data_IF_006295926050
#
_entry.id   IF_006295926050
#
_cell.length_a   1.000
_cell.length_b   1.000
_cell.length_c   1.000
_cell.angle_alpha   90.00
_cell.angle_beta   90.00
_cell.angle_gamma   90.00
#
_symmetry.space_group_name_H-M   'P 1'
#
loop_
_entity.id
_entity.type
_entity.pdbx_description
1 polymer ?
#
# COMPACT_ATOMS: atom_id res chain seq x y z
N UNK A 1 -21.43 20.44 0.82
CA UNK A 1 -21.31 20.05 -0.58
C UNK A 1 -22.35 19.11 -0.42
N UNK A 2 -23.87 19.47 -0.66
CA UNK A 2 -25.00 18.72 -0.24
C UNK A 2 -25.97 18.49 -2.16
N UNK A 3 -25.37 19.68 -2.73
CA UNK A 3 -25.92 20.14 -4.17
C UNK A 3 -25.81 19.10 -4.74
N UNK A 4 -25.07 17.75 -5.09
CA UNK A 4 -24.47 17.59 -6.27
C UNK A 4 -25.32 16.44 -6.68
N UNK A 5 -26.06 15.67 -5.81
CA UNK A 5 -26.75 14.84 -6.36
C UNK A 5 -28.74 15.30 -5.95
N UNK A 6 -28.88 16.61 -6.92
CA UNK A 6 -30.13 16.90 -6.86
C UNK A 6 -30.66 15.48 -7.95
N UNK A 7 -31.70 15.02 -7.73
CA UNK A 7 -32.51 14.11 -8.56
C UNK A 7 -33.17 14.93 -9.92
N UNK A 8 -33.00 15.92 -9.86
CA UNK A 8 -34.30 16.32 -11.38
C UNK A 8 -33.41 16.78 -12.19
N UNK A 9 -32.12 16.58 -12.34
CA UNK A 9 -31.41 16.86 -13.36
C UNK A 9 -29.96 15.79 -13.77
N UNK A 10 -30.28 14.65 -12.89
CA UNK A 10 -29.00 13.45 -12.95
C UNK A 10 -29.74 12.55 -13.95
N UNK A 11 -28.82 12.61 -15.40
CA UNK A 11 -28.81 11.31 -16.06
C UNK A 11 -28.69 9.95 -16.35
N UNK A 12 -27.41 9.66 -14.91
CA UNK A 12 -27.30 8.62 -14.57
C UNK A 12 -27.38 7.96 -12.93
N UNK A 13 -27.20 6.57 -13.03
CA UNK A 13 -27.10 6.23 -11.47
C UNK A 13 -25.94 5.18 -11.67
N UNK A 14 -25.53 5.40 -10.20
CA UNK A 14 -24.39 4.24 -9.67
C UNK A 14 -24.94 3.55 -8.83
N UNK A 15 -25.06 1.92 -9.33
CA UNK A 15 -25.29 0.91 -7.92
C UNK A 15 -24.28 0.49 -7.51
N UNK A 16 -24.23 0.56 -6.10
CA UNK A 16 -22.93 0.46 -5.09
C UNK A 16 -23.25 0.07 -3.70
N UNK A 17 -23.20 -1.36 -3.67
CA UNK A 17 -23.59 -2.58 -1.84
C UNK A 17 -25.28 -1.89 -2.21
N UNK A 18 -25.84 -0.96 -1.03
CA UNK A 18 -27.38 -0.99 -0.89
C UNK A 18 -27.80 0.64 -1.03
N UNK A 19 -26.32 1.17 -1.57
CA UNK A 19 -26.88 2.42 -2.33
C UNK A 19 -26.63 2.73 -3.59
N UNK A 20 -27.77 3.63 -4.03
CA UNK A 20 -27.60 4.16 -5.34
C UNK A 20 -27.91 5.73 -5.36
N UNK A 21 -26.66 6.72 -5.96
CA UNK A 21 -25.94 7.30 -6.59
C UNK A 21 -26.61 7.55 -8.06
N UNK A 22 -27.07 8.72 -7.97
CA UNK A 22 -27.41 9.63 -8.93
C UNK A 22 -26.37 10.56 -9.27
N UNK A 23 -26.44 10.65 -10.57
CA UNK A 23 -25.05 11.28 -11.12
C UNK A 23 -25.13 12.11 -13.08
N UNK A 24 -24.00 13.09 -13.27
CA UNK A 24 -24.20 13.23 -14.32
C UNK A 24 -23.24 12.59 -15.43
N UNK A 25 -23.65 12.03 -16.65
CA UNK A 25 -22.64 11.24 -17.42
C UNK A 25 -21.94 11.83 -18.09
N UNK A 26 -22.41 14.01 -18.17
CA UNK A 26 -21.20 14.52 -19.39
C UNK A 26 -19.87 15.19 -18.26
N UNK A 27 -20.14 14.80 -17.03
CA UNK A 27 -19.14 15.07 -15.35
C UNK A 27 -18.48 13.69 -15.83
N UNK A 28 -18.83 12.94 -15.01
CA UNK A 28 -18.01 11.21 -14.96
C UNK A 28 -17.17 11.39 -16.37
N UNK A 29 -17.98 10.56 -17.57
CA UNK A 29 -17.48 10.86 -19.06
C UNK A 29 -16.34 11.74 -19.43
N UNK A 30 -16.71 12.80 -19.47
CA UNK A 30 -15.32 13.95 -19.65
C UNK A 30 -14.35 13.92 -18.61
N UNK A 31 -14.30 13.19 -17.19
CA UNK A 31 -13.28 13.09 -15.81
C UNK A 31 -12.61 11.98 -15.65
N UNK A 32 -13.06 10.93 -16.49
CA UNK A 32 -12.75 9.39 -16.82
C UNK A 32 -12.93 8.73 -17.81
N UNK A 33 -11.66 8.25 -18.71
CA UNK A 33 -12.19 7.51 -19.24
C UNK A 33 -12.81 5.96 -19.16
N UNK A 34 -12.97 5.41 -17.70
CA UNK A 34 -13.41 4.31 -17.37
C UNK A 34 -15.49 4.56 -17.37
N UNK A 35 -15.68 5.89 -16.63
CA UNK A 35 -17.19 5.99 -16.87
C UNK A 35 -17.15 6.27 -18.45
N UNK A 36 -16.49 6.86 -18.82
CA UNK A 36 -17.09 7.15 -20.33
C UNK A 36 -17.18 5.74 -21.37
N UNK A 37 -16.39 5.00 -21.08
CA UNK A 37 -16.71 3.35 -21.75
C UNK A 37 -17.52 2.63 -21.45
N UNK A 38 -17.72 2.95 -20.13
CA UNK A 38 -19.14 2.09 -19.19
C UNK A 38 -20.55 2.68 -19.47
N UNK A 39 -20.58 4.56 -19.72
CA UNK A 39 -21.95 5.01 -20.07
C UNK A 39 -22.63 5.03 -21.33
N UNK A 40 -21.07 5.78 -21.68
CA UNK A 40 -21.69 6.22 -23.17
C UNK A 40 -20.79 5.34 -24.27
N UNK A 41 -20.68 3.91 -24.27
CA UNK A 41 -19.85 2.65 -24.99
C UNK A 41 -20.76 2.10 -25.71
N UNK A 42 -20.42 1.28 -26.87
CA UNK A 42 -21.16 0.25 -27.50
C UNK A 42 -21.98 -0.67 -26.67
N UNK A 43 -21.51 -0.96 -25.24
CA UNK A 43 -22.37 -2.13 -24.90
C UNK A 43 -23.32 -1.72 -24.09
N UNK A 44 -24.30 -2.90 -23.67
CA UNK A 44 -25.96 -2.58 -23.28
C UNK A 44 -26.11 -1.82 -22.24
N UNK A 45 -24.89 -2.25 -21.43
CA UNK A 45 -24.63 -0.98 -20.03
C UNK A 45 -25.03 0.22 -20.32
N UNK A 46 -24.68 0.94 -21.70
CA UNK A 46 -24.59 2.15 -21.76
C UNK A 46 -26.11 3.04 -21.84
N UNK A 47 -26.81 1.88 -22.62
CA UNK A 47 -28.04 2.01 -22.69
C UNK A 47 -29.41 2.05 -21.24
N UNK A 48 -29.00 1.34 -20.77
CA UNK A 48 -29.15 1.66 -18.65
C UNK A 48 -28.96 3.03 -18.45
N UNK A 49 -28.22 3.19 -18.74
CA UNK A 49 -27.77 4.70 -18.12
C UNK A 49 -27.81 4.09 -16.46
N UNK A 50 -27.20 3.11 -16.11
CA UNK A 50 -26.90 2.36 -14.91
C UNK A 50 -25.69 1.29 -14.84
N UNK A 51 -24.87 1.83 -13.94
CA UNK A 51 -23.89 1.11 -13.58
C UNK A 51 -23.89 0.58 -12.06
N UNK A 52 -23.44 -0.98 -12.06
CA UNK A 52 -22.93 -1.65 -10.71
C UNK A 52 -21.90 -1.57 -10.56
N UNK A 53 -21.32 -1.15 -9.46
CA UNK A 53 -19.70 -1.69 -8.65
C UNK A 53 -19.56 -2.12 -7.29
N UNK A 54 -19.30 -3.72 -7.47
CA UNK A 54 -19.39 -4.37 -6.69
C UNK A 54 -18.36 -4.90 -6.15
N UNK A 55 -16.80 -4.47 -6.46
CA UNK A 55 -15.36 -4.67 -5.77
C UNK A 55 -15.05 -3.48 -5.08
N UNK A 56 -15.93 -2.52 -5.22
CA UNK A 56 -15.58 -1.33 -3.80
C UNK A 56 -16.10 -1.02 -3.31
N UNK A 57 -16.13 -1.11 -1.68
CA UNK A 57 -16.50 0.10 -0.84
C UNK A 57 -18.02 0.89 -0.87
N UNK A 58 -19.03 0.84 -0.64
CA UNK A 58 -19.67 2.38 -1.17
C UNK A 58 -19.55 3.31 -0.70
N UNK A 59 -18.74 3.58 0.45
CA UNK A 59 -17.64 4.81 0.90
C UNK A 59 -17.01 5.53 0.07
N UNK A 60 -15.74 4.34 -0.73
CA UNK A 60 -15.26 4.63 -1.47
C UNK A 60 -15.28 5.50 -2.68
N UNK A 61 -16.59 4.45 -3.06
CA UNK A 61 -17.22 4.94 -4.54
C UNK A 61 -17.73 6.81 -3.92
N UNK A 62 -18.60 6.86 -2.96
CA UNK A 62 -18.82 8.00 -3.00
C UNK A 62 -18.10 9.16 -2.63
N UNK A 63 -16.70 8.56 -1.94
CA UNK A 63 -15.65 9.47 -2.23
C UNK A 63 -15.68 10.02 -3.37
N UNK A 64 -15.13 9.35 -4.07
CA UNK A 64 -14.66 9.47 -5.64
C UNK A 64 -15.20 10.11 -6.41
N UNK A 65 -16.79 9.82 -6.14
CA UNK A 65 -17.80 10.54 -6.98
C UNK A 65 -17.87 11.94 -6.58
N UNK A 66 -17.52 12.18 -5.40
CA UNK A 66 -17.49 13.51 -4.46
C UNK A 66 -16.19 14.84 -5.33
N UNK A 67 -14.71 14.00 -5.40
CA UNK A 67 -13.94 13.96 -5.81
C UNK A 67 -14.05 14.48 -7.59
N UNK A 68 -14.56 13.66 -8.05
CA UNK A 68 -14.75 14.02 -9.38
C UNK A 68 -15.77 14.71 -9.55
N UNK A 69 -16.95 14.89 -9.37
CA UNK A 69 -18.16 16.03 -9.48
C UNK A 69 -17.55 17.28 -8.93
N UNK A 70 -17.38 16.52 -7.55
CA UNK A 70 -17.10 18.70 -6.65
C UNK A 70 -15.57 19.05 -7.26
N UNK A 71 -14.92 18.45 -7.73
CA UNK A 71 -13.41 19.28 -7.94
C UNK A 71 -13.11 19.59 -7.05
N UNK A 72 -13.14 18.75 -5.73
CA UNK A 72 -12.55 18.86 -4.28
C UNK A 72 -11.25 18.77 -4.02
N UNK A 73 -11.09 19.51 -3.44
CA UNK A 73 -9.24 19.15 -3.39
C UNK A 73 -8.85 17.93 -2.48
N UNK A 74 -8.47 17.67 -2.36
CA UNK A 74 -7.03 16.13 -2.16
C UNK A 74 -7.44 16.19 -1.22
N UNK A 75 -8.42 15.87 -0.33
CA UNK A 75 -7.97 15.49 1.37
C UNK A 75 -8.51 13.84 1.93
N UNK A 76 -7.68 13.12 2.25
CA UNK A 76 -7.84 12.11 2.91
C UNK A 76 -7.30 11.97 4.40
N UNK A 77 -7.48 13.34 4.85
CA UNK A 77 -8.01 13.69 6.71
C UNK A 77 -9.24 13.23 6.48
N UNK A 78 -9.84 12.19 7.22
CA UNK A 78 -11.06 11.64 7.20
C UNK A 78 -12.02 11.03 6.41
N UNK A 79 -11.46 10.45 5.28
CA UNK A 79 -12.32 10.27 4.19
C UNK A 79 -12.85 8.62 4.55
N UNK A 80 -14.12 8.89 4.19
CA UNK A 80 -14.84 7.18 4.75
C UNK A 80 -14.34 6.26 3.93
N UNK A 81 -14.12 5.02 4.52
CA UNK A 81 -14.23 3.69 3.98
C UNK A 81 -12.61 3.74 3.55
N UNK A 82 -11.76 4.74 4.01
CA UNK A 82 -9.97 4.90 4.03
C UNK A 82 -8.98 4.46 5.19
N UNK A 83 -8.29 3.96 4.78
CA UNK A 83 -7.49 3.56 6.07
C UNK A 83 -6.82 4.77 6.85
N UNK A 84 -7.10 4.58 8.51
CA UNK A 84 -6.74 5.50 9.27
C UNK A 84 -4.98 6.39 8.97
N UNK A 85 -4.25 5.43 8.03
CA UNK A 85 -2.68 5.75 8.23
C UNK A 85 -3.20 6.73 6.74
N UNK A 86 -2.29 8.09 6.69
CA UNK A 86 -2.56 8.46 5.70
C UNK A 86 -1.74 7.87 4.15
N UNK A 87 -0.82 7.25 4.71
CA UNK A 87 0.11 6.61 3.64
C UNK A 87 -0.03 5.85 3.27
N UNK A 88 -1.17 4.51 3.64
CA UNK A 88 -1.99 3.70 3.19
C UNK A 88 -3.35 4.42 2.42
N UNK A 89 -3.74 5.36 2.38
CA UNK A 89 -4.71 6.43 2.57
C UNK A 89 -4.44 6.78 1.16
N UNK A 90 -3.16 7.41 0.73
CA UNK A 90 -3.03 7.79 -0.52
C UNK A 90 -2.56 6.57 -1.46
N UNK A 91 -2.09 5.37 -0.73
CA UNK A 91 -2.07 4.12 -1.74
C UNK A 91 -3.16 3.72 -2.47
N UNK A 92 -4.55 3.65 -0.99
CA UNK A 92 -5.48 3.29 -1.61
C UNK A 92 -6.41 4.27 -2.77
N UNK A 93 -6.03 5.64 -2.32
CA UNK A 93 -6.77 6.68 -3.49
C UNK A 93 -5.76 6.64 -5.19
N UNK A 94 -4.51 6.17 -5.05
CA UNK A 94 -3.82 5.87 -6.39
C UNK A 94 -4.23 4.71 -6.96
N UNK A 95 -4.49 3.84 -6.41
CA UNK A 95 -5.34 2.40 -6.64
C UNK A 95 -6.98 2.94 -7.41
N UNK A 96 -7.56 3.26 -6.71
CA UNK A 96 -8.57 3.69 -7.30
C UNK A 96 -8.91 4.67 -8.68
N UNK A 97 -7.68 5.67 -8.25
CA UNK A 97 -7.06 6.56 -9.69
C UNK A 97 -7.09 5.99 -10.62
N UNK A 98 -5.71 4.96 -10.47
CA UNK A 98 -5.19 4.15 -11.78
C UNK A 98 -6.66 2.88 -12.13
N UNK A 99 -7.39 2.80 -11.14
CA UNK A 99 -8.50 1.60 -11.68
C UNK A 99 -9.16 2.23 -12.67
N UNK A 100 -9.97 3.79 -12.28
CA UNK A 100 -11.24 4.69 -13.05
C UNK A 100 -10.55 5.18 -14.12
N UNK A 101 -8.71 5.21 -14.20
CA UNK A 101 -8.34 6.26 -15.29
C UNK A 101 -8.84 7.63 -14.77
N UNK A 102 -8.21 8.16 -13.62
CA UNK A 102 -8.39 9.25 -13.38
C UNK A 102 -7.17 9.88 -12.78
N UNK A 103 -6.27 10.18 -14.20
CA UNK A 103 -4.88 11.01 -14.02
C UNK A 103 -5.04 12.20 -13.53
N UNK A 104 -6.06 12.91 -12.71
CA UNK A 104 -5.91 14.10 -11.73
C UNK A 104 -6.18 14.11 -10.55
N UNK A 105 -6.42 12.27 -9.93
CA UNK A 105 -6.28 11.62 -8.63
C UNK A 105 -5.26 10.86 -8.52
N UNK A 106 -4.58 10.49 -9.64
CA UNK A 106 -3.43 10.33 -9.16
C UNK A 106 -2.26 10.85 -9.32
N UNK A 107 -1.99 11.82 -9.70
CA UNK A 107 -1.17 12.92 -10.37
C UNK A 107 -1.28 13.86 -8.79
N UNK A 108 -2.73 14.21 -8.49
CA UNK A 108 -2.99 14.69 -7.14
C UNK A 108 -2.13 13.76 -6.33
N UNK A 109 -2.70 12.25 -5.87
CA UNK A 109 -1.83 11.69 -4.89
C UNK A 109 -0.52 11.74 -5.09
N UNK A 110 0.03 11.19 -6.07
CA UNK A 110 1.58 11.72 -6.15
C UNK A 110 2.55 13.23 -5.56
N UNK A 111 1.70 13.97 -6.07
CA UNK A 111 1.86 15.48 -5.15
C UNK A 111 1.81 15.68 -3.75
N UNK A 112 0.41 15.27 -3.57
CA UNK A 112 -0.17 15.51 -1.98
C UNK A 112 1.28 14.47 -1.29
N UNK A 113 1.81 13.36 -1.01
CA UNK A 113 2.33 12.75 -0.84
C UNK A 113 3.61 13.18 -0.65
N UNK A 114 4.14 13.59 -2.07
CA UNK A 114 5.72 14.16 -1.79
C UNK A 114 6.07 15.10 -1.32
N UNK A 115 4.67 15.72 -1.09
CA UNK A 115 4.32 17.39 -0.28
C UNK A 115 4.00 17.18 0.82
N UNK A 116 3.79 15.86 1.88
CA UNK A 116 3.23 15.77 3.21
C UNK A 116 4.52 16.55 3.91
N UNK A 117 3.85 17.00 4.74
CA UNK A 117 4.30 17.85 5.84
C UNK A 117 5.14 16.42 6.25
N UNK A 118 6.87 16.62 6.77
CA UNK A 118 7.42 15.70 7.83
C UNK A 118 6.59 15.83 8.97
N UNK A 119 7.15 14.76 10.04
CA UNK A 119 7.37 15.44 11.69
C UNK A 119 7.59 16.46 12.14
N UNK A 120 6.45 17.30 12.36
CA UNK A 120 7.03 18.90 12.52
C UNK A 120 7.61 18.79 13.79
N UNK A 121 8.59 19.93 13.13
CA UNK A 121 9.39 20.04 14.31
C UNK A 121 8.81 20.50 15.37
N UNK A 122 8.01 21.28 15.52
CA UNK A 122 7.02 21.12 16.87
C UNK A 122 7.02 20.33 17.83
N UNK A 123 6.17 19.37 17.02
CA UNK A 123 6.09 17.71 17.57
C UNK A 123 7.70 17.44 18.33
N UNK A 124 8.88 17.64 18.33
CA UNK A 124 10.33 17.62 18.46
C UNK A 124 10.07 19.06 19.91
N UNK A 125 9.51 18.18 21.09
CA UNK A 125 10.04 18.85 22.27
C UNK A 125 10.86 19.40 21.89
N UNK A 126 11.74 21.13 22.42
CA UNK A 126 12.76 21.77 22.22
C UNK A 126 13.71 21.16 23.80
N UNK A 127 13.97 20.13 23.51
CA UNK A 127 15.31 19.62 24.18
C UNK A 127 16.59 20.68 24.49
N UNK A 128 16.93 21.14 25.52
CA UNK A 128 18.31 21.96 25.20
C UNK A 128 19.20 21.09 25.02
N UNK A 129 19.47 19.73 24.69
CA UNK A 129 20.40 19.29 23.74
C UNK A 129 20.85 19.97 22.18
N UNK A 130 22.41 20.21 21.85
CA UNK A 130 22.67 20.36 21.24
C UNK A 130 22.60 20.01 20.28
N UNK A 131 22.02 18.26 20.19
CA UNK A 131 21.74 17.30 19.10
C UNK A 131 21.00 17.25 19.54
N UNK A 132 19.23 17.63 19.38
CA UNK A 132 17.97 16.99 19.39
C UNK A 132 17.67 15.76 18.74
N UNK A 133 17.88 14.33 19.09
CA UNK A 133 17.78 13.37 18.76
C UNK A 133 16.01 13.27 18.34
N UNK A 134 15.75 13.93 17.23
CA UNK A 134 14.49 14.23 16.42
C UNK A 134 14.24 12.67 16.20
N UNK A 135 13.34 11.22 17.53
CA UNK A 135 12.75 10.30 17.20
C UNK A 135 11.63 10.57 16.54
N UNK A 136 11.77 9.51 15.52
CA UNK A 136 10.18 9.62 14.67
C UNK A 136 9.39 9.11 15.67
N UNK A 137 7.93 8.95 15.64
CA UNK A 137 7.12 8.33 17.11
C UNK A 137 6.93 7.07 15.95
N UNK A 138 7.45 5.95 16.73
CA UNK A 138 6.82 4.43 16.21
C UNK A 138 5.28 4.43 14.93
N UNK A 139 4.47 4.80 15.36
CA UNK A 139 3.05 4.99 15.20
C UNK A 139 3.53 5.68 13.40
N UNK A 140 4.28 6.58 13.00
CA UNK A 140 4.94 6.98 11.91
C UNK A 140 5.43 6.21 10.72
N UNK A 141 6.35 5.32 11.56
CA UNK A 141 7.47 4.96 11.05
C UNK A 141 6.91 3.50 10.29
N UNK A 142 5.88 2.90 11.33
CA UNK A 142 5.13 1.66 10.89
C UNK A 142 4.16 2.53 9.83
N UNK A 143 3.09 3.67 9.90
CA UNK A 143 2.48 3.82 8.66
C UNK A 143 3.24 3.92 7.66
N UNK A 144 4.02 4.85 7.76
CA UNK A 144 5.09 4.83 6.54
C UNK A 144 5.01 3.63 5.47
N UNK A 145 5.89 2.69 6.69
CA UNK A 145 6.33 1.41 5.66
C UNK A 145 5.15 0.46 5.55
N UNK A 146 3.81 0.87 5.82
CA UNK A 146 2.96 0.34 5.33
C UNK A 146 2.50 0.86 4.08
N UNK A 147 2.81 1.84 4.13
CA UNK A 147 1.94 2.79 2.53
C UNK A 147 3.57 1.92 1.84
N UNK A 148 4.85 2.22 2.06
CA UNK A 148 5.96 1.77 1.32
C UNK A 148 5.64 -0.01 0.56
N UNK A 149 5.51 -0.60 1.34
CA UNK A 149 5.21 -2.00 1.04
C UNK A 149 3.89 -2.38 0.42
N UNK A 150 2.79 -1.28 0.55
CA UNK A 150 1.77 -1.42 -0.41
C UNK A 150 2.09 -0.75 -1.99
N UNK A 151 2.92 -0.04 -2.06
CA UNK A 151 3.55 1.13 -3.64
C UNK A 151 4.03 -0.10 -3.64
N UNK A 152 5.48 -0.86 -3.42
CA UNK A 152 6.10 -1.73 -3.71
C UNK A 152 5.81 -3.19 -3.92
N UNK A 153 4.31 -3.71 -3.63
CA UNK A 153 3.85 -4.92 -4.19
C UNK A 153 2.97 -4.86 -5.24
N UNK A 154 2.81 -3.61 -5.75
CA UNK A 154 2.59 -3.80 -6.88
C UNK A 154 3.82 -3.19 -8.15
N UNK A 155 4.65 -3.90 -9.01
CA UNK A 155 5.56 -4.29 -9.98
C UNK A 155 4.88 -3.55 -10.98
N UNK A 156 3.83 -2.95 -11.15
CA UNK A 156 3.60 -2.40 -12.57
C UNK A 156 3.89 -1.16 -12.78
N UNK A 157 4.94 -0.84 -13.84
CA UNK A 157 5.01 0.37 -14.12
C UNK A 157 4.08 1.87 -14.17
N UNK A 158 3.17 1.13 -13.98
CA UNK A 158 1.96 2.56 -13.47
C UNK A 158 2.00 2.79 -11.89
N UNK A 159 2.44 1.85 -10.95
CA UNK A 159 3.03 2.61 -9.77
C UNK A 159 4.19 3.10 -9.33
N UNK A 160 4.73 3.26 -10.47
CA UNK A 160 6.40 3.92 -10.76
C UNK A 160 6.41 5.42 -10.03
N UNK A 161 4.95 6.24 -10.73
CA UNK A 161 5.15 7.58 -9.62
C UNK A 161 4.20 7.44 -8.63
N UNK A 162 3.55 6.65 -7.64
CA UNK A 162 3.77 6.43 -6.49
C UNK A 162 4.96 6.08 -5.40
N UNK A 163 5.55 5.15 -6.22
CA UNK A 163 7.00 4.49 -5.87
C UNK A 163 7.97 5.52 -5.47
N UNK A 164 7.85 6.75 -6.40
CA UNK A 164 8.84 7.87 -6.81
C UNK A 164 8.21 8.97 -5.57
N UNK A 165 7.37 9.18 -5.08
CA UNK A 165 6.29 9.70 -4.77
C UNK A 165 7.21 9.78 -3.23
N UNK A 166 7.07 8.17 -2.99
CA UNK A 166 7.72 8.17 -1.14
C UNK A 166 9.50 8.12 -1.31
N UNK A 167 9.98 7.55 -2.40
CA UNK A 167 11.44 8.39 -2.21
C UNK A 167 11.53 9.53 -2.32
N UNK A 168 10.84 10.71 -3.07
CA UNK A 168 10.86 12.09 -2.65
C UNK A 168 11.05 12.41 -1.42
N UNK A 169 9.62 11.72 -0.45
CA UNK A 169 9.59 12.38 0.43
C UNK A 169 10.18 11.81 1.48
N UNK A 170 10.89 10.91 1.45
CA UNK A 170 12.26 10.22 2.30
C UNK A 170 13.19 11.02 2.16
N UNK A 171 13.55 11.57 0.69
CA UNK A 171 15.07 12.29 0.36
C UNK A 171 15.02 13.80 1.16
N UNK A 172 13.38 14.57 1.06
CA UNK A 172 12.87 15.63 1.80
C UNK A 172 13.39 15.50 2.88
N UNK A 173 13.13 14.96 3.68
CA UNK A 173 12.88 14.79 5.32
C UNK A 173 14.47 13.75 5.74
N UNK A 174 14.92 13.69 4.71
CA UNK A 174 16.54 12.93 4.93
C UNK A 174 17.15 12.99 6.41
N UNK A 175 17.21 14.05 7.00
CA UNK A 175 17.97 14.53 7.98
C UNK A 175 17.25 14.11 9.06
N UNK A 176 16.09 14.00 8.99
CA UNK A 176 15.25 13.09 10.43
C UNK A 176 15.19 12.07 9.90
N UNK A 177 14.75 11.65 8.99
CA UNK A 177 14.53 10.04 8.61
C UNK A 177 14.80 9.36 8.48
N UNK A 178 16.67 9.56 8.24
CA UNK A 178 17.97 8.69 7.79
C UNK A 178 19.04 8.50 9.15
N UNK A 179 18.20 10.04 10.02
CA UNK A 179 18.72 9.86 11.66
C UNK A 179 18.29 9.22 13.07
N UNK A 180 17.15 8.46 12.56
CA UNK A 180 16.26 7.65 13.07
C UNK A 180 16.52 5.89 12.67
N UNK A 181 17.02 5.27 13.86
CA UNK A 181 17.62 3.88 14.06
C UNK A 181 16.15 2.62 13.20
N UNK A 182 15.11 3.26 13.75
CA UNK A 182 13.41 2.22 13.81
C UNK A 182 13.64 2.61 12.16
N UNK A 183 13.56 3.63 11.88
CA UNK A 183 13.50 3.75 9.74
C UNK A 183 14.20 2.82 8.94
N UNK A 184 15.67 3.35 9.83
CA UNK A 184 16.66 2.39 9.53
C UNK A 184 16.75 1.33 9.56
N UNK A 185 15.86 0.27 10.34
CA UNK A 185 15.82 -0.59 10.36
C UNK A 185 14.72 -1.16 9.97
N UNK A 186 13.77 -0.26 9.47
CA UNK A 186 12.74 -0.98 8.87
C UNK A 186 13.13 -0.79 6.90
N UNK A 187 13.85 -0.11 7.06
CA UNK A 187 14.43 -0.03 5.62
C UNK A 187 15.16 -1.83 5.12
N UNK A 188 15.61 -2.20 5.76
CA UNK A 188 16.13 -3.75 5.78
C UNK A 188 14.91 -4.77 5.45
N UNK A 189 13.48 -4.43 5.71
CA UNK A 189 12.23 -5.17 5.05
C UNK A 189 12.04 -4.91 3.82
N UNK A 190 12.47 -3.61 3.36
CA UNK A 190 12.08 -3.11 1.62
C UNK A 190 13.34 -2.44 1.04
N UNK A 191 14.19 -3.96 0.69
CA UNK A 191 15.32 -3.83 -0.15
C UNK A 191 14.94 -2.88 -1.99
N UNK A 192 14.10 -2.73 -2.45
CA UNK A 192 13.66 -2.29 -3.23
C UNK A 192 13.81 -0.66 -3.15
N UNK A 193 12.90 -0.71 -2.26
CA UNK A 193 12.74 0.79 -1.84
C UNK A 193 14.01 1.73 -0.71
N UNK A 194 15.19 1.00 -0.46
CA UNK A 194 16.08 1.30 0.07
C UNK A 194 16.84 1.55 -0.96
N UNK A 195 16.89 0.75 -2.29
CA UNK A 195 17.63 0.52 -3.49
C UNK A 195 17.42 2.14 -3.88
N UNK A 196 16.15 2.77 -4.24
CA UNK A 196 15.66 3.32 -4.70
C UNK A 196 15.79 4.68 -4.20
N UNK A 197 16.06 4.59 -3.03
CA UNK A 197 16.66 5.60 -1.91
C UNK A 197 18.12 6.13 -2.16
N UNK A 198 19.05 5.07 -2.48
CA UNK A 198 20.39 4.76 -2.36
C UNK A 198 20.20 5.62 -3.96
N UNK A 199 20.13 5.49 -5.19
CA UNK A 199 19.96 5.94 -6.25
C UNK A 199 19.61 7.61 -6.03
N UNK A 200 18.33 7.64 -5.61
CA UNK A 200 18.39 9.04 -5.01
C UNK A 200 19.05 10.23 -4.93
N UNK A 201 19.78 9.42 -3.76
CA UNK A 201 21.31 10.36 -2.98
C UNK A 201 22.18 10.30 -4.22
N UNK A 202 22.59 9.66 -4.75
CA UNK A 202 23.75 9.91 -5.64
C UNK A 202 23.06 10.36 -6.80
N UNK A 203 22.08 10.56 -7.18
CA UNK A 203 21.54 11.36 -8.56
C UNK A 203 21.59 12.65 -7.41
N UNK A 204 22.06 13.09 -6.54
CA UNK A 204 21.52 14.65 -5.85
C UNK A 204 22.92 14.53 -5.54
N UNK A 205 24.07 13.82 -6.00
CA UNK A 205 25.38 14.47 -5.79
C UNK A 205 25.48 14.25 -7.05
N UNK A 206 25.54 13.57 -7.98
CA UNK A 206 26.13 13.35 -9.67
C UNK A 206 25.25 13.99 -10.34
N UNK A 207 24.03 14.39 -10.39
CA UNK A 207 23.23 15.10 -11.07
C UNK A 207 23.11 16.77 -11.19
N UNK A 208 23.65 17.08 -10.10
CA UNK A 208 23.45 18.93 -9.81
C UNK A 208 24.79 19.35 -10.90
N UNK A 209 24.10 19.60 -12.19
CA UNK A 209 24.52 20.17 -13.23
C UNK A 209 25.89 19.93 -13.76
N UNK A 210 26.34 19.59 -15.21
CA UNK A 210 25.94 20.81 -15.86
C UNK A 210 27.46 21.76 -15.87
N UNK A 211 28.35 21.46 -14.37
CA UNK A 211 29.84 21.85 -14.53
C UNK A 211 30.31 21.00 -15.00
N UNK A 212 30.64 21.34 -15.86
CA UNK A 212 32.03 20.81 -16.58
C UNK A 212 33.26 20.18 -15.13
N UNK A 213 32.90 19.23 -14.67
CA UNK A 213 34.14 18.53 -14.30
C UNK A 213 35.44 19.46 -15.38
N UNK A 214 36.33 20.31 -15.24
CA UNK A 214 37.33 20.52 -15.63
C UNK A 214 38.16 19.21 -15.26
N UNK A 215 38.27 18.43 -16.14
CA UNK A 215 39.47 17.14 -15.79
C UNK A 215 40.38 18.02 -15.40
N UNK A 216 41.26 18.16 -14.25
CA UNK A 216 42.41 19.09 -13.63
C UNK A 216 43.03 18.55 -15.28
N UNK A 217 43.68 19.79 -16.21
CA UNK A 217 44.81 19.13 -17.09
C UNK A 217 46.15 18.74 -16.77
N UNK A 218 46.08 17.49 -17.49
CA UNK A 218 47.37 16.76 -17.48
C UNK A 218 47.98 16.88 -16.32
N UNK A 219 48.30 16.07 -15.55
CA UNK A 219 49.85 15.59 -14.81
C UNK A 219 50.72 15.27 -15.58
N UNK A 220 51.73 15.03 -15.62
CA UNK A 220 52.31 14.71 -16.90
C UNK A 220 52.46 13.06 -16.29
N UNK A 221 52.90 12.25 -17.17
CA UNK A 221 52.62 11.07 -17.32
C UNK A 221 53.77 10.30 -16.54
N UNK A 222 54.27 9.66 -15.45
CA UNK A 222 55.10 8.79 -14.97
C UNK A 222 54.52 7.48 -14.37
N UNK A 223 54.97 6.47 -14.38
CA UNK A 223 54.82 5.61 -14.47
C UNK A 223 53.53 4.43 -14.01
N UNK A 224 53.22 3.56 -15.08
CA UNK A 224 53.01 1.74 -14.68
C UNK A 224 53.17 1.09 -13.56
N UNK A 225 52.09 1.50 -12.73
CA UNK A 225 52.51 0.59 -11.32
C UNK A 225 51.34 -0.55 -11.99
N UNK A 226 51.15 -2.16 -11.88
CA UNK A 226 50.49 -2.67 -11.35
C UNK A 226 49.50 -3.05 -10.25
N UNK A 227 48.22 -3.20 -10.48
CA UNK A 227 47.29 -3.40 -9.72
C UNK A 227 45.82 -4.55 -10.10
N UNK A 228 46.76 -5.60 -10.15
CA UNK A 228 46.08 -6.98 -10.26
C UNK A 228 45.41 -6.96 -8.95
N UNK A 229 43.95 -7.04 -8.81
CA UNK A 229 43.44 -7.99 -7.46
C UNK A 229 43.21 -7.37 -6.68
N UNK A 230 41.58 -6.85 -6.20
CA UNK A 230 40.75 -6.77 -5.03
C UNK A 230 39.20 -6.53 -5.02
N UNK A 231 38.59 -7.55 -5.47
CA UNK A 231 37.38 -7.37 -4.87
C UNK A 231 36.62 -8.39 -5.73
N UNK A 232 35.99 -8.91 -4.83
CA UNK A 232 35.45 -10.43 -4.28
C UNK A 232 34.20 -10.03 -5.16
N UNK A 233 33.71 -11.64 -6.24
CA UNK A 233 32.57 -11.52 -7.02
C UNK A 233 31.67 -11.42 -6.64
N UNK A 234 30.32 -10.32 -6.60
CA UNK A 234 29.33 -10.17 -6.57
C UNK A 234 28.22 -11.04 -7.86
N UNK A 235 28.35 -12.46 -7.76
CA UNK A 235 27.10 -13.25 -8.84
C UNK A 235 25.88 -12.79 -8.54
N UNK A 236 25.53 -12.42 -9.93
CA UNK A 236 24.20 -12.51 -10.36
C UNK A 236 22.96 -13.70 -10.45
N UNK A 237 22.12 -13.74 -9.48
CA UNK A 237 21.40 -14.46 -9.63
C UNK A 237 19.89 -13.59 -10.16
N UNK A 238 19.40 -14.53 -11.46
CA UNK A 238 18.51 -14.08 -12.07
C UNK A 238 16.99 -13.81 -11.26
N UNK A 239 16.48 -12.83 -10.84
CA UNK A 239 14.89 -12.66 -10.70
C UNK A 239 13.85 -13.28 -11.13
N UNK A 240 13.63 -14.75 -11.56
CA UNK A 240 12.30 -14.74 -11.91
C UNK A 240 10.89 -14.23 -11.50
N UNK A 241 10.54 -12.84 -12.29
CA UNK A 241 9.14 -12.52 -12.13
C UNK A 241 7.94 -13.28 -12.66
N UNK A 242 7.10 -13.53 -11.68
CA UNK A 242 5.70 -14.42 -11.69
C UNK A 242 4.72 -13.28 -12.79
N UNK A 243 4.64 -13.22 -14.04
CA UNK A 243 3.43 -12.86 -14.58
C UNK A 243 2.61 -14.12 -14.56
N UNK A 244 1.36 -13.08 -13.34
CA UNK A 244 -0.25 -13.31 -13.18
C UNK A 244 -0.85 -13.04 -12.07
N UNK A 245 -1.09 -11.73 -11.57
CA UNK A 245 -1.92 -11.00 -10.54
C UNK A 245 -3.27 -10.26 -11.03
N UNK A 246 -4.09 -11.16 -10.43
CA UNK A 246 -5.91 -10.58 -10.35
C UNK A 246 -5.05 -9.44 -9.11
N UNK A 247 -5.87 -8.80 -9.09
CA UNK A 247 -5.51 -7.39 -7.99
C UNK A 247 -6.38 -8.06 -6.87
N UNK A 248 -6.01 -6.90 -5.57
CA UNK A 248 -7.11 -7.00 -4.61
C UNK A 248 -7.21 -8.36 -3.64
N UNK A 249 -6.28 -8.51 -3.16
CA UNK A 249 -6.68 -9.63 -1.77
C UNK A 249 -4.81 -9.93 -0.93
N UNK A 250 -4.24 -9.06 -0.73
CA UNK A 250 -2.63 -9.70 -0.03
C UNK A 250 -2.95 -9.74 0.98
N UNK A 251 -3.05 -10.59 1.90
CA UNK A 251 -2.35 -10.38 3.60
C UNK A 251 -1.00 -10.40 3.75
N UNK A 252 -0.62 -8.87 3.87
CA UNK A 252 0.36 -8.40 4.38
C UNK A 252 0.74 -8.54 5.77
N UNK A 253 1.58 -9.11 5.99
CA UNK A 253 2.21 -9.36 7.33
C UNK A 253 2.87 -8.10 7.81
N UNK A 254 2.69 -7.71 9.16
CA UNK A 254 2.83 -6.42 9.30
C UNK A 254 4.38 -6.33 9.58
N UNK A 255 5.11 -5.56 9.25
CA UNK A 255 6.85 -4.93 9.45
C UNK A 255 6.80 -5.09 11.21
N UNK A 256 5.99 -4.36 11.32
CA UNK A 256 5.87 -3.69 12.72
C UNK A 256 5.93 -4.78 13.74
N UNK A 257 5.72 -5.77 13.98
CA UNK A 257 5.32 -7.44 15.16
C UNK A 257 6.53 -7.36 15.91
N UNK A 258 7.84 -7.09 15.16
CA UNK A 258 9.40 -7.40 15.82
C UNK A 258 9.55 -6.49 16.52
N UNK A 259 9.06 -4.96 16.58
CA UNK A 259 9.19 -4.09 17.71
C UNK A 259 9.24 -3.52 18.98
N UNK A 260 7.73 -5.01 19.07
CA UNK A 260 7.09 -5.01 20.96
C UNK A 260 7.54 -5.85 21.60
N UNK A 261 8.66 -6.19 21.17
CA UNK A 261 9.76 -7.67 22.15
C UNK A 261 10.04 -7.21 23.11
N UNK A 262 9.85 -6.31 24.31
CA UNK A 262 10.42 -6.14 25.28
C UNK A 262 10.33 -7.15 26.44
N UNK A 263 11.35 -7.82 26.79
CA UNK A 263 11.28 -9.08 27.63
C UNK A 263 10.58 -9.21 29.00
N UNK A 264 9.61 -9.26 28.93
CA UNK A 264 8.87 -9.57 30.80
C UNK A 264 8.59 -10.60 31.30
N UNK A 265 9.72 -11.35 32.27
CA UNK A 265 9.43 -12.18 33.17
C UNK A 265 8.07 -13.05 33.13
N UNK A 266 7.51 -13.49 32.93
CA UNK A 266 6.29 -14.21 33.90
C UNK A 266 6.76 -15.33 33.87
N UNK A 267 6.23 -15.34 35.81
CA UNK A 267 5.87 -16.58 36.63
C UNK A 267 5.13 -17.14 35.95
N UNK A 268 4.87 -18.43 36.72
CA UNK A 268 3.44 -18.96 36.27
C UNK A 268 2.52 -18.80 37.54
N UNK A 269 1.07 -18.52 37.60
CA UNK A 269 0.46 -18.98 38.46
C UNK A 269 -1.35 -19.83 37.38
N UNK A 270 -1.45 -20.90 37.80
CA UNK A 270 -2.52 -20.84 38.25
C UNK A 270 -3.85 -20.93 37.04
N UNK A 271 -4.50 -22.28 36.84
CA UNK A 271 -5.78 -22.33 36.72
C UNK A 271 -7.29 -21.79 36.73
N UNK A 272 -7.67 -21.73 35.63
CA UNK A 272 -9.40 -21.34 35.62
C UNK A 272 -9.99 -21.64 34.37
N UNK A 273 -11.19 -22.43 34.47
CA UNK A 273 -11.99 -23.12 33.39
C UNK A 273 -12.59 -22.15 32.47
N UNK A 274 -12.64 -22.61 31.21
CA UNK A 274 -13.86 -22.13 30.48
C UNK A 274 -14.44 -23.40 30.11
N UNK A 275 -15.67 -23.04 29.84
CA UNK A 275 -17.09 -24.32 29.18
C UNK A 275 -16.93 -23.99 27.72
N UNK A 276 -17.03 -25.67 27.12
CA UNK A 276 -17.37 -26.37 26.52
C UNK A 276 -18.58 -25.81 25.92
N UNK A 277 -19.16 -25.29 24.26
CA UNK A 277 -20.54 -25.44 23.82
C UNK A 277 -20.19 -26.10 22.63
N UNK A 278 -21.37 -27.33 22.39
CA UNK A 278 -21.65 -27.98 21.05
C UNK A 278 -20.37 -28.79 20.30
N UNK A 279 -20.37 -29.99 20.27
CA UNK A 279 -19.78 -30.61 18.98
C UNK A 279 -20.77 -31.56 18.31
N UNK A 280 -20.65 -31.51 17.12
CA UNK A 280 -21.28 -32.26 16.13
C UNK A 280 -20.54 -32.94 15.50
N UNK A 281 -20.54 -34.78 15.74
CA UNK A 281 -19.55 -35.52 15.04
C UNK A 281 -20.35 -36.22 13.87
N UNK A 282 -19.53 -36.23 12.75
CA UNK A 282 -19.64 -36.99 11.79
C UNK A 282 -19.06 -38.09 11.72
N UNK A 283 -19.32 -39.81 11.43
CA UNK A 283 -18.84 -40.97 11.89
C UNK A 283 -17.73 -41.16 11.11
N UNK A 284 -17.03 -40.82 9.82
CA UNK A 284 -16.09 -41.32 9.14
C UNK A 284 -14.85 -40.71 8.63
N UNK A 285 -14.48 -39.61 9.38
CA UNK A 285 -13.50 -38.95 9.59
C UNK A 285 -12.32 -38.43 10.68
N UNK A 286 -11.24 -38.79 11.23
CA UNK A 286 -10.39 -38.54 12.49
C UNK A 286 -10.30 -36.28 12.05
N UNK A 287 -10.97 -35.99 12.16
CA UNK A 287 -10.75 -34.73 11.72
C UNK A 287 -11.92 -33.84 12.97
N UNK A 288 -11.26 -32.73 13.89
CA UNK A 288 -12.21 -32.04 14.63
C UNK A 288 -11.73 -30.51 14.00
N UNK A 289 -12.96 -29.83 13.70
CA UNK A 289 -12.81 -29.03 12.94
C UNK A 289 -13.43 -27.64 14.59
N UNK A 290 -12.15 -26.39 14.48
CA UNK A 290 -12.37 -24.96 15.44
C UNK A 290 -12.59 -24.34 14.65
N UNK A 291 -13.86 -23.71 14.63
CA UNK A 291 -13.45 -21.95 14.03
C UNK A 291 -13.65 -21.21 14.85
N UNK A 292 -12.56 -20.13 14.88
CA UNK A 292 -12.32 -19.01 15.77
C UNK A 292 -11.96 -17.90 14.56
N UNK A 293 -12.38 -16.49 14.56
CA UNK A 293 -12.15 -15.31 13.58
C UNK A 293 -12.08 -16.05 12.10
N UNK A 294 -13.31 -16.82 11.51
CA UNK A 294 -13.35 -17.03 10.04
C UNK A 294 -12.38 -17.99 9.45
N UNK A 295 -11.28 -18.67 10.58
CA UNK A 295 -10.10 -19.15 10.49
C UNK A 295 -10.51 -20.18 10.01
N UNK A 296 -10.58 -21.43 9.28
CA UNK A 296 -11.01 -23.31 9.37
C UNK A 296 -9.56 -23.90 9.76
N UNK A 297 -9.16 -23.97 10.91
CA UNK A 297 -7.98 -25.01 11.38
C UNK A 297 -8.31 -26.67 11.53
N UNK A 298 -7.79 -27.17 10.74
CA UNK A 298 -7.84 -29.27 10.78
C UNK A 298 -6.33 -29.02 12.12
N UNK A 299 -6.58 -29.62 12.41
CA UNK A 299 -5.89 -30.41 13.13
C UNK A 299 -5.94 -31.94 13.25
N UNK A 300 -4.68 -32.57 13.07
CA UNK A 300 -4.62 -34.30 12.67
C UNK A 300 -3.93 -34.38 13.57
N UNK A 301 -4.64 -35.87 14.51
CA UNK A 301 -4.08 -36.03 15.89
C UNK A 301 -2.70 -36.95 15.43
N UNK A 302 -1.48 -37.79 15.63
CA UNK A 302 -1.03 -38.51 15.48
C UNK A 302 -1.62 -39.85 16.22
N UNK A 303 -0.71 -40.65 16.04
CA UNK A 303 -1.07 -41.95 17.02
C UNK A 303 -0.11 -42.24 18.40
N UNK A 304 0.76 -41.15 18.41
CA UNK A 304 1.66 -40.80 19.63
C UNK A 304 1.34 -39.57 20.22
N UNK A 305 0.22 -38.84 20.32
CA UNK A 305 -0.27 -38.02 20.99
C UNK A 305 0.08 -36.53 20.87
N UNK A 306 1.26 -36.44 19.93
CA UNK A 306 1.62 -35.24 19.43
C UNK A 306 0.81 -34.63 18.75
N UNK A 307 -0.12 -33.11 19.23
CA UNK A 307 -0.19 -32.44 18.31
C UNK A 307 0.56 -31.02 17.10
N UNK A 308 0.10 -31.87 16.19
CA UNK A 308 1.11 -30.48 14.85
C UNK A 308 0.34 -29.59 14.36
N UNK A 309 0.41 -28.28 14.80
CA UNK A 309 -0.53 -27.30 13.68
C UNK A 309 0.01 -26.86 12.23
N UNK A 310 -0.53 -27.87 11.39
CA UNK A 310 -0.07 -28.14 10.08
C UNK A 310 -1.37 -26.56 9.45
N UNK A 311 -0.54 -25.36 9.16
CA UNK A 311 -1.57 -24.52 8.30
C UNK A 311 -1.26 -24.81 6.91
N UNK A 312 -2.70 -25.19 6.50
CA UNK A 312 -2.95 -25.62 4.70
C UNK A 312 -4.01 -24.43 4.94
N UNK A 313 -3.58 -23.59 3.79
CA UNK A 313 -4.19 -22.61 3.16
C UNK A 313 -5.23 -23.16 2.07
N UNK A 314 -6.67 -23.48 2.46
CA UNK A 314 -7.34 -23.75 0.90
C UNK A 314 -7.66 -22.75 0.57
N UNK A 315 -7.51 -22.53 -0.73
CA UNK A 315 -8.02 -21.07 -1.25
C UNK A 315 -9.16 -21.42 -1.94
N UNK A 316 -10.26 -21.30 -1.69
CA UNK A 316 -11.65 -21.91 -2.48
C UNK A 316 -11.73 -20.62 -3.33
N UNK A 317 -11.95 -21.34 -4.64
CA UNK A 317 -12.34 -20.78 -6.09
C UNK A 317 -13.78 -20.60 -6.26
N UNK A 318 -14.31 -19.58 -5.61
CA UNK A 318 -15.89 -19.69 -6.15
C UNK A 318 -15.58 -18.68 -7.74
N UNK A 319 -16.12 -19.09 -8.54
CA UNK A 319 -16.14 -18.88 -9.83
C UNK A 319 -18.01 -18.37 -10.41
N UNK A 320 -18.35 -17.32 -10.44
CA UNK A 320 -19.98 -16.85 -10.44
C UNK A 320 -19.95 -16.71 -12.03
N UNK A 321 -20.85 -17.26 -12.83
CA UNK A 321 -21.02 -17.19 -14.20
C UNK A 321 -21.58 -15.50 -14.68
N UNK A 322 -21.49 -15.14 -15.56
CA UNK A 322 -21.80 -14.11 -16.00
C UNK A 322 -22.25 -14.48 -17.49
N UNK A 323 -22.33 -14.97 -18.03
CA UNK A 323 -22.67 -15.47 -19.51
C UNK A 323 -23.64 -16.04 -19.82
N UNK A 324 -25.37 -16.04 -19.93
CA UNK A 324 -26.65 -15.86 -20.33
C UNK A 324 -27.82 -15.33 -19.33
N UNK A 325 -28.31 -13.91 -19.71
CA UNK A 325 -29.54 -13.94 -19.89
C UNK A 325 -29.85 -12.31 -20.07
#
# INVERSE_FOLDING_TARGET
MHYMFRPGLSDATIICEDRTLAVHKFILCGRSEWFRTALDGPFVVSKASSITIEEIPADKVSWLLEFICGGAELSLKDAPGFNSSIFVAYCEAYELGHYFRLPLLTTGVVTALSEQPGPSASDLQYTTDPFPKAQLTAEYTCAFFHGVARAYANNSPAFRPLQRAFVVHTLRQRHIVLADPGFTGCLGDEPCFAKDILLGLLKEQYGGGGSRLTVPEQVPDTSRGDFGGLLPGWGSVPFTTSENGAPWQAGLRSPCDTMSRSEANVEPVGNSHVAFVGSHTCPHLNEVLLCENQEVLSCTVNPDGGLYNRKTSYRLLMYSRLAQR
#
